data_IF_185918948818
#
_entry.id   IF_185918948818
#
_cell.length_a   1.000
_cell.length_b   1.000
_cell.length_c   1.000
_cell.angle_alpha   90.00
_cell.angle_beta   90.00
_cell.angle_gamma   90.00
#
_symmetry.space_group_name_H-M   'P 1'
#
loop_
_entity.id
_entity.type
_entity.pdbx_description
1 polymer ?
#
# COMPACT_ATOMS: atom_id res chain seq x y z
N UNK A 1 -32.99 38.56 32.13
CA UNK A 1 -32.81 37.06 32.00
C UNK A 1 -34.06 37.47 31.08
N UNK A 2 -34.23 37.23 29.80
CA UNK A 2 -35.31 37.40 28.92
C UNK A 2 -36.13 35.85 28.86
N UNK A 3 -37.01 35.58 29.21
CA UNK A 3 -38.20 34.88 28.56
C UNK A 3 -38.39 34.88 27.18
N UNK A 4 -37.89 33.96 26.45
CA UNK A 4 -38.62 33.51 25.23
C UNK A 4 -39.69 33.04 25.60
N UNK A 5 -40.67 32.84 25.69
CA UNK A 5 -41.79 32.70 25.76
C UNK A 5 -42.42 32.75 24.33
N UNK A 6 -42.31 31.72 23.35
CA UNK A 6 -42.39 31.60 22.22
C UNK A 6 -43.55 31.29 21.65
N UNK A 7 -44.56 31.82 21.02
CA UNK A 7 -46.41 31.89 21.27
C UNK A 7 -46.61 30.35 20.94
N UNK A 8 -47.38 29.51 21.84
CA UNK A 8 -47.81 27.97 21.37
C UNK A 8 -48.15 27.22 20.28
N UNK A 9 -48.16 28.18 19.11
CA UNK A 9 -48.56 28.20 17.77
C UNK A 9 -47.39 28.36 16.96
N UNK A 10 -46.83 28.93 17.45
CA UNK A 10 -45.31 28.55 16.54
C UNK A 10 -44.75 27.64 16.92
N UNK A 11 -44.90 26.91 18.28
CA UNK A 11 -44.69 25.47 18.59
C UNK A 11 -44.76 24.36 17.58
N UNK A 12 -46.48 24.84 17.82
CA UNK A 12 -46.72 23.63 16.99
C UNK A 12 -46.51 23.60 15.58
N UNK A 13 -46.56 25.10 14.58
CA UNK A 13 -46.37 24.76 13.36
C UNK A 13 -44.73 23.99 13.45
N UNK A 14 -43.89 24.68 14.17
CA UNK A 14 -42.77 24.10 14.20
C UNK A 14 -42.29 22.56 13.89
N UNK A 15 -43.06 21.94 15.36
CA UNK A 15 -43.12 20.89 15.14
C UNK A 15 -43.88 19.76 14.05
N UNK A 16 -45.14 20.58 13.22
CA UNK A 16 -45.54 19.74 12.22
C UNK A 16 -44.49 20.02 10.68
N UNK A 17 -43.51 20.67 10.77
CA UNK A 17 -43.07 20.82 9.85
C UNK A 17 -41.27 19.90 9.93
N UNK A 18 -41.04 19.62 11.61
CA UNK A 18 -40.08 18.57 11.84
C UNK A 18 -41.11 17.19 11.36
N UNK A 19 -42.05 16.87 11.79
CA UNK A 19 -42.76 15.56 11.37
C UNK A 19 -43.11 15.63 9.89
N UNK A 20 -43.21 16.58 9.10
CA UNK A 20 -43.24 16.68 7.46
C UNK A 20 -41.55 16.51 6.96
N UNK A 21 -40.81 16.57 7.05
CA UNK A 21 -39.33 16.50 7.25
C UNK A 21 -39.05 15.41 7.31
N UNK A 22 -39.25 14.47 8.71
CA UNK A 22 -38.92 13.03 9.05
C UNK A 22 -39.38 12.04 8.06
N UNK A 23 -40.78 12.14 7.89
CA UNK A 23 -41.40 11.41 6.64
C UNK A 23 -41.08 11.92 5.43
N UNK A 24 -40.74 12.88 5.48
CA UNK A 24 -39.78 12.94 3.71
C UNK A 24 -38.89 12.46 3.71
N UNK A 25 -37.63 11.92 4.26
CA UNK A 25 -36.71 11.75 4.75
C UNK A 25 -36.90 9.88 4.74
N UNK A 26 -37.83 9.43 5.88
CA UNK A 26 -37.96 7.94 5.19
C UNK A 26 -38.90 7.41 4.34
N UNK A 27 -39.62 8.59 3.72
CA UNK A 27 -39.68 7.88 2.30
C UNK A 27 -38.77 7.58 1.03
N UNK A 28 -37.71 8.84 1.64
CA UNK A 28 -36.77 8.65 0.36
C UNK A 28 -35.38 7.92 0.60
N UNK A 29 -35.57 7.45 2.04
CA UNK A 29 -34.50 6.03 2.17
C UNK A 29 -35.03 4.84 1.81
N UNK A 30 -36.71 4.78 2.08
CA UNK A 30 -37.25 3.35 1.51
C UNK A 30 -37.23 3.35 -0.19
N UNK A 31 -37.61 4.54 -0.87
CA UNK A 31 -37.37 4.18 -2.32
C UNK A 31 -36.00 3.93 -2.32
N UNK A 32 -34.88 4.51 -1.89
CA UNK A 32 -33.40 4.26 -2.25
C UNK A 32 -33.34 2.46 -1.62
N UNK A 33 -33.68 1.99 -0.58
CA UNK A 33 -33.82 1.06 -0.29
C UNK A 33 -34.36 -0.33 -1.42
N UNK A 34 -35.65 0.05 -1.50
CA UNK A 34 -36.44 -0.65 -2.58
C UNK A 34 -36.28 -0.67 -3.90
N UNK A 35 -35.38 0.28 -4.79
CA UNK A 35 -34.47 0.82 -5.83
C UNK A 35 -33.21 -0.76 -5.81
N UNK A 36 -32.79 -0.70 -4.54
CA UNK A 36 -31.42 -1.89 -4.23
C UNK A 36 -32.05 -3.80 -3.83
N UNK A 37 -32.89 -4.02 -4.07
CA UNK A 37 -33.79 -4.75 -3.85
C UNK A 37 -34.90 -5.28 -4.73
N UNK A 38 -34.94 -4.69 -5.17
CA UNK A 38 -35.69 -4.92 -6.91
C UNK A 38 -34.99 -5.96 -7.86
N UNK A 39 -35.10 -7.07 -7.17
CA UNK A 39 -34.98 -8.57 -8.30
C UNK A 39 -35.74 -8.45 -9.53
N UNK A 40 -35.59 -7.84 -10.13
CA UNK A 40 -36.19 -8.18 -11.81
C UNK A 40 -35.66 -6.91 -12.68
N UNK A 41 -34.69 -6.86 -13.23
CA UNK A 41 -34.33 -6.78 -14.75
C UNK A 41 -34.57 -5.38 -15.70
N UNK A 42 -34.08 -4.42 -15.26
CA UNK A 42 -32.99 -3.63 -16.64
C UNK A 42 -31.98 -2.98 -16.41
N UNK A 43 -30.63 -3.27 -16.81
CA UNK A 43 -29.62 -2.86 -16.95
C UNK A 43 -29.10 -1.75 -17.83
N UNK A 44 -29.20 -0.32 -17.41
CA UNK A 44 -28.58 0.60 -17.92
C UNK A 44 -28.26 1.32 -17.56
N UNK A 45 -26.91 1.82 -17.25
CA UNK A 45 -25.91 1.78 -18.21
C UNK A 45 -24.68 2.18 -16.90
N UNK A 46 -23.64 1.25 -17.69
CA UNK A 46 -22.16 1.57 -17.06
C UNK A 46 -21.68 0.31 -16.37
N UNK A 47 -21.09 -0.42 -17.09
CA UNK A 47 -20.88 -2.17 -16.66
C UNK A 47 -18.90 -1.59 -16.49
N UNK A 48 -18.80 -1.82 -14.98
CA UNK A 48 -17.46 -2.62 -14.67
C UNK A 48 -17.82 -3.63 -13.26
N UNK A 49 -18.26 -4.26 -13.93
CA UNK A 49 -18.17 -5.71 -12.53
C UNK A 49 -17.47 -6.48 -13.18
N UNK A 50 -15.79 -6.46 -12.69
CA UNK A 50 -15.56 -7.68 -13.25
C UNK A 50 -15.64 -9.21 -12.14
N UNK A 51 -16.49 -10.36 -12.88
CA UNK A 51 -16.87 -11.32 -12.58
C UNK A 51 -15.69 -12.06 -11.62
N UNK A 52 -15.79 -12.42 -10.23
CA UNK A 52 -15.32 -13.34 -10.02
C UNK A 52 -16.14 -14.66 -10.37
N UNK A 53 -15.96 -15.19 -11.09
CA UNK A 53 -16.00 -16.86 -11.45
C UNK A 53 -15.01 -17.37 -12.25
N UNK A 54 -14.30 -18.40 -11.96
CA UNK A 54 -13.96 -19.65 -12.48
C UNK A 54 -12.76 -19.34 -13.54
N UNK A 55 -11.54 -19.90 -12.86
CA UNK A 55 -10.32 -20.10 -13.74
C UNK A 55 -10.15 -21.34 -14.48
N UNK A 56 -11.10 -21.10 -15.48
CA UNK A 56 -11.41 -21.89 -16.61
C UNK A 56 -9.45 -21.79 -17.06
N UNK A 57 -8.79 -22.51 -17.46
CA UNK A 57 -7.53 -22.62 -18.18
C UNK A 57 -7.72 -21.97 -19.67
N UNK A 58 -7.62 -21.02 -20.84
CA UNK A 58 -7.42 -20.25 -21.69
C UNK A 58 -5.80 -20.75 -22.07
N UNK A 59 -5.41 -21.36 -23.25
CA UNK A 59 -4.17 -21.81 -23.72
C UNK A 59 -4.01 -20.81 -24.06
N UNK A 60 -2.77 -20.02 -23.80
CA UNK A 60 -1.71 -19.01 -24.36
C UNK A 60 -1.28 -19.11 -26.29
N UNK A 61 -1.71 -18.28 -26.96
CA UNK A 61 -1.28 -18.91 -28.45
C UNK A 61 0.16 -18.24 -28.18
N UNK A 62 0.70 -18.45 -28.52
CA UNK A 62 1.89 -17.77 -29.45
C UNK A 62 1.87 -16.60 -30.28
N UNK A 63 2.09 -15.95 -30.43
CA UNK A 63 2.72 -15.03 -31.36
C UNK A 63 3.01 -13.91 -31.56
N UNK A 64 4.06 -13.63 -32.48
CA UNK A 64 5.05 -12.35 -32.31
C UNK A 64 4.60 -11.44 -32.56
N UNK A 65 4.80 -10.41 -32.34
CA UNK A 65 4.81 -9.05 -33.60
C UNK A 65 4.36 -8.19 -33.66
N UNK A 66 4.80 -6.68 -33.13
CA UNK A 66 4.03 -5.44 -33.69
C UNK A 66 3.06 -5.07 -33.54
N UNK A 67 3.64 -3.91 -32.45
CA UNK A 67 2.53 -2.40 -32.38
C UNK A 67 2.01 -1.88 -33.54
N UNK A 68 0.99 -1.65 -33.45
CA UNK A 68 0.15 0.03 -34.10
C UNK A 68 -1.01 0.07 -32.96
N UNK A 69 -2.02 1.31 -32.78
CA UNK A 69 -3.21 1.19 -31.82
C UNK A 69 -2.49 1.11 -30.74
N UNK A 70 -2.03 2.41 -30.08
CA UNK A 70 -2.52 2.58 -28.68
C UNK A 70 -2.62 4.08 -28.55
N UNK A 71 -4.09 3.68 -28.53
CA UNK A 71 -4.69 5.19 -28.87
C UNK A 71 -6.44 4.68 -28.03
N UNK A 72 -6.75 6.07 -27.67
CA UNK A 72 -7.70 6.27 -26.37
C UNK A 72 -7.10 6.20 -25.07
N UNK A 73 -6.46 7.11 -24.80
CA UNK A 73 -6.30 7.25 -23.58
C UNK A 73 -6.76 8.82 -23.46
N UNK A 74 -7.51 8.40 -22.48
CA UNK A 74 -9.06 9.56 -22.66
C UNK A 74 -8.33 10.76 -22.22
N UNK A 75 -8.62 11.71 -22.90
CA UNK A 75 -8.01 12.98 -22.54
C UNK A 75 -8.82 13.47 -21.83
N UNK A 76 -7.65 14.00 -20.23
CA UNK A 76 -8.46 14.84 -19.46
C UNK A 76 -9.26 15.88 -19.88
N UNK A 77 -10.12 15.89 -19.87
CA UNK A 77 -10.97 16.88 -20.18
C UNK A 77 -10.27 18.32 -19.11
N UNK A 78 -9.23 19.03 -19.49
CA UNK A 78 -9.13 20.29 -19.42
C UNK A 78 -10.14 21.31 -18.98
N UNK A 79 -11.16 21.27 -17.72
CA UNK A 79 -12.29 22.13 -17.47
C UNK A 79 -11.23 23.28 -16.93
N UNK A 80 -10.82 24.51 -18.00
CA UNK A 80 -10.70 25.30 -17.45
C UNK A 80 -11.80 25.82 -16.47
N UNK A 81 -12.07 25.95 -15.69
CA UNK A 81 -12.63 26.65 -14.45
C UNK A 81 -12.99 27.95 -15.06
N UNK A 82 -13.69 28.96 -14.90
CA UNK A 82 -14.42 29.93 -15.88
C UNK A 82 -13.90 30.45 -14.35
N UNK A 83 -12.61 31.13 -14.42
CA UNK A 83 -11.84 31.75 -13.38
C UNK A 83 -12.20 33.32 -13.51
N UNK A 84 -13.72 33.89 -13.22
CA UNK A 84 -13.16 35.24 -12.86
C UNK A 84 -12.26 35.73 -11.96
N UNK A 85 -11.41 35.97 -12.72
CA UNK A 85 -10.32 37.12 -11.94
C UNK A 85 -11.05 38.17 -11.33
N UNK A 86 -11.02 38.39 -10.28
CA UNK A 86 -11.56 39.70 -9.62
C UNK A 86 -9.78 40.83 -9.21
N UNK A 87 -9.63 41.36 -10.26
CA UNK A 87 -8.77 42.17 -10.31
C UNK A 87 -9.14 43.23 -9.15
N UNK A 88 -8.96 43.54 -8.07
CA UNK A 88 -9.03 44.59 -7.53
C UNK A 88 -8.03 45.59 -7.81
N UNK A 89 -8.59 46.82 -8.35
CA UNK A 89 -7.95 47.68 -9.17
C UNK A 89 -6.54 48.25 -8.44
N UNK A 90 -5.72 48.54 -9.78
CA UNK A 90 -4.33 49.09 -9.25
C UNK A 90 -4.29 50.26 -8.55
N UNK A 91 -3.56 50.19 -7.47
CA UNK A 91 -2.89 51.73 -6.72
C UNK A 91 -1.15 51.43 -6.37
N UNK A 92 -0.63 52.57 -7.07
CA UNK A 92 0.57 52.91 -6.67
C UNK A 92 0.87 52.82 -5.32
N UNK A 93 1.93 52.55 -5.02
CA UNK A 93 3.01 53.25 -3.81
C UNK A 93 2.39 53.23 -2.00
N UNK A 94 2.64 52.21 -1.32
CA UNK A 94 3.91 53.24 -0.27
C UNK A 94 4.02 52.58 0.46
N UNK A 95 4.98 52.29 1.23
CA UNK A 95 5.90 51.80 2.43
C UNK A 95 5.26 51.77 3.50
N UNK A 96 4.93 51.14 4.40
CA UNK A 96 4.25 50.78 5.83
C UNK A 96 2.81 50.73 5.91
N UNK A 97 2.62 49.56 6.49
CA UNK A 97 1.57 49.79 7.27
C UNK A 97 1.64 48.47 8.34
N UNK A 98 1.69 48.61 9.69
CA UNK A 98 1.89 47.74 10.71
C UNK A 98 1.18 46.26 10.55
N UNK A 99 1.38 45.45 11.42
CA UNK A 99 0.48 44.50 11.25
C UNK A 99 -0.51 44.44 11.52
N UNK A 100 -1.97 45.04 11.23
CA UNK A 100 -2.84 45.02 11.77
C UNK A 100 -3.51 43.85 11.96
N UNK A 101 -3.86 43.15 12.72
CA UNK A 101 -4.59 41.75 12.88
C UNK A 101 -5.36 41.76 12.05
N UNK A 102 -5.36 40.70 10.70
CA UNK A 102 -6.50 40.35 9.83
C UNK A 102 -6.77 39.61 10.41
N UNK A 103 -8.52 40.37 10.66
CA UNK A 103 -9.54 39.45 11.18
C UNK A 103 -10.03 38.88 10.19
N UNK A 104 -10.14 38.60 9.15
CA UNK A 104 -10.53 37.86 8.24
C UNK A 104 -9.61 37.00 7.30
N UNK A 105 -9.70 36.05 6.95
CA UNK A 105 -9.17 35.14 5.86
C UNK A 105 -10.00 34.22 4.47
N UNK A 106 -9.41 34.61 3.06
CA UNK A 106 -10.07 33.62 2.44
C UNK A 106 -10.10 32.67 2.05
N UNK A 107 -10.88 31.81 2.46
CA UNK A 107 -10.52 30.32 2.11
C UNK A 107 -11.03 30.14 0.68
N UNK A 108 -10.26 29.11 0.03
CA UNK A 108 -11.24 28.38 -1.15
C UNK A 108 -11.41 27.03 -0.43
N UNK A 109 -12.55 26.81 -0.64
CA UNK A 109 -13.69 25.33 -1.24
C UNK A 109 -13.54 24.85 -2.14
N UNK A 110 -13.68 23.32 -1.81
CA UNK A 110 -14.63 22.88 -3.35
C UNK A 110 -15.81 23.35 -4.16
N UNK A 111 -16.32 24.21 -3.02
CA UNK A 111 -18.49 25.05 -3.03
C UNK A 111 -17.94 26.62 -3.45
N UNK A 112 -16.28 26.79 -3.67
CA UNK A 112 -15.97 28.71 -3.27
C UNK A 112 -15.33 29.29 -2.64
N UNK A 113 -15.45 30.43 -2.44
CA UNK A 113 -14.33 31.47 -1.89
C UNK A 113 -15.45 31.75 -0.86
N UNK A 114 -14.90 31.49 0.89
CA UNK A 114 -15.38 32.52 1.61
C UNK A 114 -14.84 33.18 2.17
N UNK A 115 -15.08 33.93 3.36
CA UNK A 115 -14.49 34.90 3.55
C UNK A 115 -14.48 34.55 5.23
N UNK A 116 -13.97 34.21 6.30
CA UNK A 116 -14.31 33.49 7.40
C UNK A 116 -13.24 33.92 8.35
N UNK A 117 -13.09 34.49 9.72
CA UNK A 117 -12.47 35.22 10.56
C UNK A 117 -11.21 33.89 11.13
N UNK A 118 -10.23 34.74 11.12
CA UNK A 118 -8.97 34.30 11.33
C UNK A 118 -8.91 33.06 12.37
N UNK A 119 -9.42 33.11 13.39
CA UNK A 119 -9.51 32.79 14.88
C UNK A 119 -10.05 31.19 14.17
N UNK A 120 -11.68 31.32 13.17
CA UNK A 120 -11.70 29.42 12.79
C UNK A 120 -11.35 29.32 12.03
N UNK A 121 -10.68 30.37 11.20
CA UNK A 121 -9.49 29.25 10.27
C UNK A 121 -8.92 28.79 11.00
N UNK A 122 -7.90 29.03 11.89
CA UNK A 122 -7.01 28.12 12.62
C UNK A 122 -7.51 27.09 13.57
N UNK A 123 -9.00 27.21 13.93
CA UNK A 123 -9.70 25.99 14.46
C UNK A 123 -9.93 25.08 13.51
N UNK A 124 -10.20 25.52 12.27
CA UNK A 124 -10.46 24.75 11.40
C UNK A 124 -9.49 23.91 10.41
N UNK A 125 -8.10 24.24 10.45
CA UNK A 125 -7.19 24.04 10.12
C UNK A 125 -6.51 22.96 10.92
N UNK A 126 -6.49 23.32 12.49
CA UNK A 126 -6.07 21.66 13.32
C UNK A 126 -6.73 20.87 13.36
N UNK A 127 -8.25 20.94 13.20
CA UNK A 127 -9.23 20.01 12.65
C UNK A 127 -9.19 18.91 12.35
N UNK A 128 -8.46 19.76 10.62
CA UNK A 128 -8.55 18.89 9.18
C UNK A 128 -6.70 18.25 9.78
N UNK A 129 -6.29 18.60 10.34
CA UNK A 129 -4.76 17.88 10.45
C UNK A 129 -4.84 16.92 11.15
N UNK A 130 -6.14 16.75 12.44
CA UNK A 130 -6.26 16.05 13.55
C UNK A 130 -6.69 14.63 12.28
N UNK A 131 -7.84 15.33 11.69
CA UNK A 131 -8.89 14.19 10.76
C UNK A 131 -8.12 13.80 10.10
N UNK A 132 -6.98 14.09 9.50
CA UNK A 132 -6.13 13.54 8.85
C UNK A 132 -5.02 12.59 9.16
N UNK A 133 -4.97 12.78 10.27
CA UNK A 133 -4.29 12.02 11.32
C UNK A 133 -4.56 10.32 11.60
N UNK A 134 -5.70 10.69 11.74
CA UNK A 134 -6.44 9.54 12.60
C UNK A 134 -7.06 8.67 11.12
N UNK A 135 -7.29 9.74 9.66
CA UNK A 135 -7.55 8.49 8.23
C UNK A 135 -6.31 7.70 8.34
N UNK A 136 -4.98 8.60 8.34
CA UNK A 136 -3.60 8.12 8.29
C UNK A 136 -3.33 6.68 9.19
N UNK A 137 -3.84 6.84 10.27
CA UNK A 137 -4.09 5.77 11.63
C UNK A 137 -4.44 4.65 11.05
N UNK A 138 -6.10 4.64 10.72
CA UNK A 138 -6.75 3.79 10.40
C UNK A 138 -6.65 2.81 9.15
N UNK A 139 -5.54 3.83 8.54
CA UNK A 139 -5.32 3.24 6.86
C UNK A 139 -4.75 2.25 7.35
N UNK A 140 -3.03 2.73 7.97
CA UNK A 140 -2.04 1.57 8.55
C UNK A 140 -2.51 0.43 9.59
N UNK A 141 -3.45 0.78 10.02
CA UNK A 141 -3.92 -0.27 10.66
C UNK A 141 -4.68 -1.25 10.15
N UNK A 142 -5.61 -0.55 9.18
CA UNK A 142 -6.38 -1.90 7.84
C UNK A 142 -5.60 -2.43 6.90
N UNK A 143 -4.27 -1.63 7.07
CA UNK A 143 -3.13 -2.15 6.35
C UNK A 143 -2.27 -3.43 6.81
N UNK A 144 -1.83 -3.19 8.21
CA UNK A 144 -1.26 -4.38 8.62
C UNK A 144 -2.14 -5.52 9.16
N UNK A 145 -3.85 -4.86 9.59
CA UNK A 145 -4.35 -6.31 9.38
C UNK A 145 -4.67 -7.41 8.51
N UNK A 146 -4.68 -6.22 6.89
CA UNK A 146 -4.59 -7.11 6.11
C UNK A 146 -3.40 -8.21 5.57
N UNK A 147 -2.31 -7.60 5.80
CA UNK A 147 -1.19 -8.17 6.28
C UNK A 147 -0.76 -9.48 6.69
N UNK A 148 -1.75 -9.04 8.25
CA UNK A 148 -1.67 -10.64 8.78
C UNK A 148 -2.51 -11.93 8.45
N UNK A 149 -3.55 -11.01 7.90
CA UNK A 149 -4.71 -12.46 7.26
C UNK A 149 -3.80 -12.85 5.77
N UNK A 150 -3.00 -12.20 5.56
CA UNK A 150 -2.39 -12.51 4.21
C UNK A 150 -1.17 -13.75 4.56
N UNK A 151 -0.80 -13.43 5.33
CA UNK A 151 0.23 -14.30 6.28
C UNK A 151 -0.08 -15.59 6.91
N UNK A 152 -1.51 -15.30 7.69
CA UNK A 152 -2.01 -16.55 8.08
C UNK A 152 -2.39 -17.53 6.96
N UNK A 153 -2.79 -17.17 5.82
CA UNK A 153 -3.01 -17.67 4.48
C UNK A 153 -2.40 -18.68 3.70
N UNK A 154 -1.10 -17.86 3.98
CA UNK A 154 0.16 -18.57 3.71
C UNK A 154 0.67 -19.71 4.76
N UNK A 155 0.70 -19.34 5.87
CA UNK A 155 1.14 -19.97 6.50
C UNK A 155 0.44 -21.24 6.64
N UNK A 156 -1.14 -21.26 6.68
CA UNK A 156 -1.67 -22.44 6.41
C UNK A 156 -1.54 -23.41 5.28
N UNK A 157 -1.16 -22.80 4.42
CA UNK A 157 -0.60 -23.60 2.89
C UNK A 157 0.83 -24.24 3.16
N UNK A 158 1.63 -23.46 3.78
CA UNK A 158 2.90 -24.01 3.63
C UNK A 158 3.04 -25.19 4.68
N UNK A 159 1.79 -25.34 5.95
CA UNK A 159 1.59 -25.74 6.69
C UNK A 159 1.29 -27.48 6.12
N UNK A 160 0.34 -27.12 5.44
CA UNK A 160 0.03 -28.50 4.45
C UNK A 160 1.09 -28.55 3.40
N UNK A 161 1.87 -27.92 2.78
CA UNK A 161 2.96 -28.29 1.31
C UNK A 161 4.09 -29.01 2.03
N UNK A 162 4.60 -28.62 3.53
CA UNK A 162 5.81 -29.37 3.90
C UNK A 162 6.12 -29.65 5.66
N UNK A 163 4.73 -30.37 5.60
CA UNK A 163 4.33 -31.32 6.60
C UNK A 163 5.62 -32.60 6.58
N UNK A 164 5.73 -32.73 5.32
CA UNK A 164 7.55 -34.06 5.46
C UNK A 164 8.47 -33.21 5.70
N UNK A 165 8.89 -31.89 5.99
CA UNK A 165 9.82 -31.29 6.22
C UNK A 165 10.39 -31.31 7.47
N UNK A 166 11.63 -31.13 7.34
CA UNK A 166 12.40 -30.97 9.02
C UNK A 166 11.98 -29.78 9.62
N UNK A 167 11.67 -29.27 10.63
CA UNK A 167 11.17 -28.38 11.86
C UNK A 167 12.14 -27.48 12.13
N UNK A 168 11.94 -26.42 12.49
CA UNK A 168 13.49 -25.76 12.69
C UNK A 168 12.66 -24.86 13.92
N UNK A 169 13.23 -24.01 15.23
CA UNK A 169 12.80 -23.03 16.03
C UNK A 169 14.22 -21.50 15.80
N UNK A 170 13.52 -20.84 15.06
CA UNK A 170 14.35 -19.67 15.06
C UNK A 170 13.86 -18.24 15.50
N UNK A 171 14.87 -17.50 16.25
CA UNK A 171 14.15 -16.48 17.39
C UNK A 171 12.72 -16.70 17.54
N UNK A 172 11.98 -18.19 18.45
CA UNK A 172 10.36 -18.32 18.71
C UNK A 172 9.72 -18.55 17.41
N UNK A 173 9.92 -18.10 16.46
CA UNK A 173 8.92 -18.54 15.44
C UNK A 173 9.54 -20.09 14.76
N UNK A 174 8.09 -20.48 14.45
CA UNK A 174 8.75 -22.20 14.04
C UNK A 174 9.05 -22.36 12.40
N UNK A 175 9.89 -22.86 11.47
CA UNK A 175 10.26 -23.12 10.06
C UNK A 175 10.49 -24.53 9.94
N UNK A 176 9.70 -24.52 8.45
CA UNK A 176 9.84 -25.77 7.70
C UNK A 176 11.79 -26.06 6.86
N UNK A 177 12.67 -26.46 7.17
CA UNK A 177 13.53 -26.14 6.43
C UNK A 177 13.02 -27.15 4.74
N UNK A 178 13.23 -26.30 3.62
CA UNK A 178 13.00 -26.56 2.45
C UNK A 178 14.00 -25.96 1.14
N UNK A 179 13.79 -27.03 0.33
CA UNK A 179 15.02 -27.17 -0.91
C UNK A 179 16.45 -27.33 -0.65
N UNK A 180 16.72 -28.70 -0.06
CA UNK A 180 18.09 -28.34 0.91
C UNK A 180 18.72 -27.76 2.04
N UNK A 181 17.65 -27.04 2.94
CA UNK A 181 18.12 -25.92 3.83
C UNK A 181 18.28 -24.77 3.07
N UNK A 182 18.19 -24.24 1.68
CA UNK A 182 18.43 -22.80 0.88
C UNK A 182 17.05 -21.96 1.04
N UNK A 183 16.00 -22.53 2.15
CA UNK A 183 14.81 -21.96 2.21
C UNK A 183 14.21 -22.16 3.39
N UNK A 184 13.93 -21.42 4.45
CA UNK A 184 13.55 -21.47 5.62
C UNK A 184 11.88 -21.00 4.88
N UNK A 185 10.59 -22.02 5.72
CA UNK A 185 9.50 -21.54 4.87
C UNK A 185 8.81 -21.04 6.50
N UNK A 186 7.96 -20.04 6.85
CA UNK A 186 7.31 -19.98 8.35
C UNK A 186 6.45 -20.50 8.34
N UNK A 187 6.22 -21.56 9.54
CA UNK A 187 4.96 -22.17 10.36
C UNK A 187 4.33 -21.45 10.67
N UNK A 188 4.52 -20.61 11.38
CA UNK A 188 3.87 -19.75 12.49
C UNK A 188 3.88 -18.30 12.17
N UNK A 189 3.14 -17.59 12.58
CA UNK A 189 3.14 -16.21 12.60
C UNK A 189 4.12 -15.41 12.75
N UNK A 190 4.72 -14.18 12.69
CA UNK A 190 6.10 -13.53 13.09
C UNK A 190 5.07 -12.98 14.44
N UNK A 191 5.65 -13.04 15.46
CA UNK A 191 5.64 -11.97 16.82
C UNK A 191 6.52 -11.45 17.02
N UNK A 192 6.09 -9.82 16.74
CA UNK A 192 6.70 -8.64 16.89
C UNK A 192 7.88 -8.37 15.88
N UNK A 193 8.62 -7.43 16.30
CA UNK A 193 10.04 -6.88 15.50
C UNK A 193 10.84 -7.86 14.97
N UNK A 194 11.70 -8.67 14.57
CA UNK A 194 12.65 -9.53 14.11
C UNK A 194 13.43 -8.95 13.15
N UNK A 195 14.78 -9.16 13.63
CA UNK A 195 15.69 -8.71 12.65
C UNK A 195 15.26 -9.60 11.29
N UNK A 196 16.10 -8.42 10.39
CA UNK A 196 16.11 -8.61 9.07
C UNK A 196 16.99 -9.70 8.26
N UNK A 197 18.21 -10.05 9.03
CA UNK A 197 19.02 -11.04 9.02
C UNK A 197 19.19 -12.12 9.83
N UNK A 198 18.84 -13.43 9.90
CA UNK A 198 18.91 -14.74 10.82
C UNK A 198 20.34 -15.51 10.73
N UNK A 199 20.87 -15.79 11.84
CA UNK A 199 22.25 -16.91 11.20
C UNK A 199 21.56 -18.10 11.52
N UNK A 200 21.73 -19.10 10.64
CA UNK A 200 21.22 -20.46 11.06
C UNK A 200 22.27 -21.59 10.18
N UNK A 201 22.90 -22.48 11.19
CA UNK A 201 23.84 -23.28 10.17
C UNK A 201 25.43 -23.14 9.77
N UNK A 202 25.70 -21.31 10.26
CA UNK A 202 26.34 -20.87 10.08
C UNK A 202 26.72 -20.17 8.84
N UNK A 203 25.24 -19.99 8.12
CA UNK A 203 25.13 -19.73 7.11
C UNK A 203 23.89 -18.20 7.61
N UNK A 204 24.04 -16.99 6.33
CA UNK A 204 22.95 -15.80 6.72
C UNK A 204 21.71 -16.05 5.61
N UNK A 205 20.73 -16.21 6.34
CA UNK A 205 19.16 -16.25 5.73
C UNK A 205 18.30 -14.17 5.78
N UNK A 206 17.91 -14.24 4.72
CA UNK A 206 17.07 -12.82 4.86
C UNK A 206 15.95 -13.09 5.09
N UNK A 207 14.91 -12.38 5.59
CA UNK A 207 13.65 -12.31 6.02
C UNK A 207 12.67 -11.60 5.28
N UNK A 208 11.54 -12.66 3.90
CA UNK A 208 11.16 -11.26 2.94
C UNK A 208 9.91 -10.94 3.68
N UNK A 209 9.33 -10.53 2.91
CA UNK A 209 7.80 -9.73 3.18
C UNK A 209 6.74 -10.68 3.45
N UNK A 210 6.80 -11.95 3.26
CA UNK A 210 5.77 -13.33 3.23
C UNK A 210 6.24 -13.61 4.35
N UNK A 211 7.36 -13.52 5.07
CA UNK A 211 7.79 -14.21 6.45
C UNK A 211 9.15 -15.20 6.30
N UNK A 212 9.01 -15.76 5.00
CA UNK A 212 10.12 -17.02 4.82
C UNK A 212 11.98 -16.41 4.68
N UNK A 213 12.36 -16.99 5.08
CA UNK A 213 13.78 -16.62 5.26
C UNK A 213 14.05 -17.34 3.48
N UNK A 214 15.36 -16.78 3.25
CA UNK A 214 15.64 -17.51 2.40
C UNK A 214 17.42 -17.16 2.55
N UNK A 215 18.45 -18.01 2.41
CA UNK A 215 19.90 -18.09 2.63
C UNK A 215 20.78 -17.05 1.69
N UNK A 216 21.11 -16.07 2.05
CA UNK A 216 21.82 -14.73 1.49
C UNK A 216 22.63 -15.63 0.89
N UNK A 217 22.98 -16.33 -0.37
CA UNK A 217 24.03 -16.57 -1.10
C UNK A 217 24.69 -15.19 -1.66
N UNK A 218 26.18 -15.25 -1.98
CA UNK A 218 26.45 -14.35 -2.35
C UNK A 218 26.86 -14.60 -3.53
N UNK A 219 26.22 -13.94 -4.32
CA UNK A 219 26.30 -13.78 -5.93
C UNK A 219 27.53 -13.95 -6.57
N UNK A 220 28.10 -14.01 -5.75
CA UNK A 220 30.18 -14.40 -6.23
C UNK A 220 30.51 -15.62 -6.21
N UNK A 221 29.81 -16.64 -6.01
CA UNK A 221 29.61 -18.05 -6.15
C UNK A 221 29.58 -18.82 -7.54
N UNK A 222 28.40 -18.33 -8.25
CA UNK A 222 27.47 -18.53 -9.05
C UNK A 222 28.80 -17.95 -10.71
N UNK A 223 29.74 -17.75 -10.73
CA UNK A 223 30.66 -16.97 -11.67
C UNK A 223 31.35 -17.41 -11.99
N UNK A 224 32.03 -18.02 -10.27
CA UNK A 224 33.63 -18.48 -10.44
C UNK A 224 33.34 -20.04 -10.83
N UNK A 225 32.23 -20.65 -10.84
CA UNK A 225 32.07 -22.42 -10.76
C UNK A 225 32.21 -23.00 -12.68
N UNK A 226 31.53 -21.44 -12.85
CA UNK A 226 31.66 -21.37 -14.83
C UNK A 226 32.58 -21.35 -14.96
N UNK A 227 33.40 -20.61 -14.84
CA UNK A 227 34.95 -19.52 -15.31
C UNK A 227 35.81 -21.11 -14.98
N UNK A 228 35.62 -22.08 -14.24
CA UNK A 228 36.62 -23.12 -13.75
C UNK A 228 36.12 -24.34 -14.75
N UNK A 229 35.12 -24.85 -15.02
CA UNK A 229 34.80 -25.74 -16.09
C UNK A 229 35.54 -25.12 -17.62
N UNK A 230 35.37 -24.10 -17.77
CA UNK A 230 35.61 -23.26 -19.11
C UNK A 230 37.28 -23.60 -19.25
N UNK A 231 38.44 -23.08 -18.02
CA UNK A 231 39.37 -23.45 -17.97
C UNK A 231 40.17 -25.08 -18.13
N UNK A 232 39.33 -25.70 -17.82
CA UNK A 232 39.69 -26.89 -17.52
C UNK A 232 39.49 -27.26 -19.09
N UNK A 233 38.46 -27.01 -19.84
CA UNK A 233 38.67 -27.58 -20.97
C UNK A 233 39.46 -26.85 -22.25
N UNK A 234 39.96 -25.95 -21.53
CA UNK A 234 40.77 -25.44 -22.74
C UNK A 234 41.93 -25.82 -22.18
N UNK A 235 42.64 -26.11 -20.68
CA UNK A 235 43.70 -26.57 -20.51
C UNK A 235 43.68 -28.23 -21.13
N UNK A 236 43.15 -29.41 -21.24
CA UNK A 236 42.90 -30.14 -21.60
C UNK A 236 43.27 -29.97 -23.29
N UNK A 237 42.83 -28.98 -24.08
CA UNK A 237 43.20 -28.87 -25.56
C UNK A 237 44.60 -28.63 -25.54
N UNK A 238 45.60 -27.92 -24.34
CA UNK A 238 46.79 -27.20 -24.78
C UNK A 238 47.39 -28.63 -24.38
N UNK A 239 47.27 -29.75 -23.45
CA UNK A 239 47.86 -31.39 -23.56
C UNK A 239 49.00 -30.83 -22.00
N UNK A 240 48.57 -29.98 -20.99
CA UNK A 240 49.67 -29.75 -20.02
C UNK A 240 48.94 -30.59 -19.17
N UNK A 241 49.48 -31.82 -18.74
CA UNK A 241 48.92 -32.60 -17.70
C UNK A 241 50.01 -31.93 -16.39
N UNK A 242 48.96 -31.27 -15.50
CA UNK A 242 49.66 -30.91 -14.16
C UNK A 242 49.44 -32.13 -13.59
N UNK A 243 50.44 -32.89 -13.30
CA UNK A 243 51.25 -33.94 -12.83
C UNK A 243 51.26 -33.16 -11.10
N UNK A 244 50.65 -33.49 -9.84
CA UNK A 244 50.89 -33.54 -8.26
C UNK A 244 51.37 -32.50 -8.11
N UNK A 245 50.88 -31.08 -8.03
CA UNK A 245 51.41 -30.44 -6.85
C UNK A 245 50.97 -30.36 -5.43
N UNK A 246 51.67 -31.60 -4.41
CA UNK A 246 51.63 -31.63 -3.42
C UNK A 246 51.82 -30.08 -2.92
N UNK A 247 50.96 -29.26 -1.94
CA UNK A 247 51.53 -28.61 -1.34
C UNK A 247 50.52 -29.30 0.24
N UNK A 248 51.84 -29.52 1.39
CA UNK A 248 51.87 -29.85 2.44
C UNK A 248 51.69 -28.15 3.24
N UNK A 249 50.30 -28.34 4.38
CA UNK A 249 50.45 -27.50 5.39
C UNK A 249 51.86 -27.11 5.72
N UNK A 250 51.78 -25.59 5.94
CA UNK A 250 53.09 -25.23 6.56
C UNK A 250 52.55 -23.85 6.71
N UNK A 251 52.38 -23.63 8.40
CA UNK A 251 52.36 -22.32 8.66
C UNK A 251 52.49 -21.13 8.62
N UNK A 252 51.90 -19.79 8.16
CA UNK A 252 51.73 -18.60 8.36
C UNK A 252 50.77 -17.75 9.09
N UNK A 253 50.52 -17.64 9.83
CA UNK A 253 49.87 -16.42 10.60
C UNK A 253 50.63 -15.20 10.31
N UNK A 254 50.19 -14.36 10.32
CA UNK A 254 50.10 -12.97 10.81
C UNK A 254 49.70 -11.97 9.29
N UNK A 255 49.47 -10.72 9.54
CA UNK A 255 48.95 -9.22 8.91
C UNK A 255 47.82 -9.87 8.38
N UNK A 256 46.41 -8.76 8.56
CA UNK A 256 46.26 -7.40 9.69
C UNK A 256 47.68 -6.05 8.78
N UNK A 257 46.61 -5.21 7.89
CA UNK A 257 46.11 -4.26 8.72
C UNK A 257 45.81 -2.93 7.56
N UNK A 258 44.73 -2.19 7.00
CA UNK A 258 44.64 -0.98 6.27
C UNK A 258 45.44 -1.25 5.02
#
# INVERSE_FOLDING_TARGET
MSNNDGDPTDLKAKYAEIAALKKSIDEKKAIRNASLNSKDGKKTIGTNYISKGQNQHKPRPYSSGFNYYKGFVGNKGSYHRNMTAVFNGQGQDEKNTETSDTKYVSSISKSGMSLVTSDIYKQDQSKLKQLNEEIKNKKLEAAKARRLKALENIISKNRMSTDSCDRIKLDGDIFAVSNHGDKLVALSLPRGDRPKVIVWNGENYIRKSNGNLKRSVSHRRRYVLHLFVSVEHLLTIIGISLSTVDILQEQVSIFGIV
#
